data_IF_415295766834
#
_entry.id   IF_415295766834
#
_cell.length_a   1.000
_cell.length_b   1.000
_cell.length_c   1.000
_cell.angle_alpha   90.00
_cell.angle_beta   90.00
_cell.angle_gamma   90.00
#
_symmetry.space_group_name_H-M   'P 1'
#
loop_
_entity.id
_entity.type
_entity.pdbx_description
1 polymer ?
#
# COMPACT_ATOMS: atom_id res chain seq x y z
N UNK A 1 -8.35 -8.37 1.36
CA UNK A 1 -8.07 -7.38 0.51
C UNK A 1 -8.31 -6.16 1.84
N UNK A 2 -7.36 -5.87 1.74
CA UNK A 2 -7.24 -4.34 2.35
C UNK A 2 -6.43 -3.34 2.22
N UNK A 3 -7.36 -2.37 1.41
CA UNK A 3 -6.14 -1.31 0.76
C UNK A 3 -6.29 -0.20 2.19
N UNK A 4 -5.62 0.91 2.64
CA UNK A 4 -5.38 1.35 3.72
C UNK A 4 -5.92 2.94 2.77
N UNK A 5 -5.56 3.47 1.21
CA UNK A 5 -5.80 4.03 0.80
C UNK A 5 -7.43 4.44 0.95
N UNK A 6 -8.26 3.21 0.40
CA UNK A 6 -9.64 2.74 0.54
C UNK A 6 -10.45 3.01 1.92
N UNK A 7 -9.79 2.35 3.07
CA UNK A 7 -10.06 2.88 4.39
C UNK A 7 -10.06 4.55 4.60
N UNK A 8 -8.91 5.33 4.13
CA UNK A 8 -8.45 6.41 4.53
C UNK A 8 -10.20 7.73 4.01
N UNK A 9 -9.95 7.38 2.94
CA UNK A 9 -10.84 8.15 1.75
C UNK A 9 -12.27 7.63 2.48
N UNK A 10 -12.45 6.78 3.21
CA UNK A 10 -13.98 6.21 3.40
C UNK A 10 -14.05 7.04 4.77
N UNK A 11 -12.81 7.19 5.55
CA UNK A 11 -13.12 7.86 7.15
C UNK A 11 -13.65 9.52 6.79
N UNK A 12 -12.44 10.07 5.46
CA UNK A 12 -13.27 11.56 5.40
C UNK A 12 -14.20 11.50 4.72
N UNK A 13 -14.63 10.92 3.61
CA UNK A 13 -16.18 10.66 3.21
C UNK A 13 -16.92 10.53 4.38
N UNK A 14 -17.22 9.87 5.35
CA UNK A 14 -18.12 10.07 6.35
C UNK A 14 -17.26 11.25 7.61
N UNK A 15 -16.71 11.97 7.82
CA UNK A 15 -16.42 12.84 8.17
C UNK A 15 -16.20 12.59 9.92
N UNK A 16 -15.17 11.32 10.09
CA UNK A 16 -14.53 10.99 10.79
C UNK A 16 -13.11 11.82 11.61
N UNK A 17 -13.57 11.90 12.57
CA UNK A 17 -12.01 12.69 13.42
C UNK A 17 -10.96 12.17 12.86
N UNK A 18 -10.79 10.92 12.41
CA UNK A 18 -10.05 10.15 11.67
C UNK A 18 -9.64 10.52 10.22
N UNK A 19 -10.63 10.99 9.56
CA UNK A 19 -11.18 11.70 8.51
C UNK A 19 -10.36 13.10 8.40
N UNK A 20 -11.32 13.65 9.05
CA UNK A 20 -10.39 15.58 9.34
C UNK A 20 -8.92 15.08 9.50
N UNK A 21 -8.41 14.41 10.35
CA UNK A 21 -6.90 14.49 10.21
C UNK A 21 -6.22 14.10 9.18
N UNK A 22 -6.28 12.91 8.45
CA UNK A 22 -5.85 12.70 7.39
C UNK A 22 -6.22 13.42 6.27
N UNK A 23 -7.33 13.77 5.87
CA UNK A 23 -7.71 14.52 4.55
C UNK A 23 -6.60 15.46 4.02
N UNK A 24 -6.32 16.16 4.80
CA UNK A 24 -4.66 17.54 4.04
C UNK A 24 -3.54 16.63 3.70
N UNK A 25 -3.16 15.65 4.45
CA UNK A 25 -2.29 14.49 4.04
C UNK A 25 -2.54 13.86 2.62
N UNK A 26 -3.62 13.66 2.34
CA UNK A 26 -4.41 13.03 1.30
C UNK A 26 -4.32 13.97 0.34
N UNK A 27 -4.77 14.79 0.25
CA UNK A 27 -5.02 16.17 -0.65
C UNK A 27 -3.96 16.48 -0.92
N UNK A 28 -2.76 16.40 -0.50
CA UNK A 28 -1.18 17.06 -0.83
C UNK A 28 -0.43 16.11 -1.16
N UNK A 29 -0.96 14.94 -1.03
CA UNK A 29 -0.04 13.69 -1.79
C UNK A 29 1.30 13.15 -0.56
N UNK A 30 0.82 13.72 0.34
CA UNK A 30 1.77 13.00 1.58
C UNK A 30 1.23 11.87 2.24
N UNK A 31 2.20 11.04 3.26
CA UNK A 31 2.04 10.15 3.46
C UNK A 31 1.69 10.73 5.25
N UNK A 32 0.19 9.89 5.61
CA UNK A 32 -0.42 10.05 6.74
C UNK A 32 0.71 9.77 8.04
N UNK A 33 0.70 10.28 9.46
CA UNK A 33 1.24 10.06 10.09
C UNK A 33 1.35 8.50 10.07
N UNK A 34 2.35 7.87 10.64
CA UNK A 34 3.07 6.44 10.46
C UNK A 34 2.49 6.07 11.74
N UNK A 35 1.96 6.81 12.84
CA UNK A 35 1.28 6.36 14.28
C UNK A 35 -0.51 6.24 14.10
N UNK A 36 -0.84 7.30 13.25
CA UNK A 36 -2.65 7.06 13.03
C UNK A 36 -2.13 5.82 11.84
N UNK A 37 -1.73 5.49 10.81
CA UNK A 37 -1.72 4.37 9.52
C UNK A 37 -1.72 3.31 10.46
N UNK A 38 -0.39 2.94 11.11
CA UNK A 38 -0.58 1.49 12.28
C UNK A 38 -1.40 1.53 12.74
N UNK A 39 -2.20 2.50 14.10
CA UNK A 39 -3.53 1.51 14.79
C UNK A 39 -4.48 1.51 13.62
N UNK A 40 -4.63 2.51 12.63
CA UNK A 40 -5.52 1.79 11.59
C UNK A 40 -5.64 0.03 11.59
N UNK A 41 -4.23 0.16 10.53
CA UNK A 41 -4.09 -0.97 10.03
C UNK A 41 -3.96 -2.50 11.27
N UNK A 42 -3.54 -2.31 12.62
CA UNK A 42 -3.74 -2.87 13.83
C UNK A 42 -4.90 -3.57 14.21
N UNK A 43 -6.05 -2.16 14.23
CA UNK A 43 -7.15 -2.68 14.59
C UNK A 43 -8.20 -3.15 13.45
N UNK A 44 -7.66 -3.62 12.09
CA UNK A 44 -8.50 -3.61 11.08
C UNK A 44 -8.26 -5.14 11.02
N UNK A 45 -6.89 -5.54 11.45
CA UNK A 45 -5.97 -6.64 11.19
C UNK A 45 -6.91 -7.74 12.47
N UNK A 46 -6.82 -7.33 13.42
CA UNK A 46 -7.50 -7.81 14.37
C UNK A 46 -9.14 -8.29 14.18
N UNK A 47 -9.57 -8.01 13.24
CA UNK A 47 -10.97 -8.28 12.94
C UNK A 47 -11.08 -10.02 12.28
N UNK A 48 -12.17 -10.44 12.63
CA UNK A 48 -12.05 -11.86 12.28
C UNK A 48 -11.91 -12.67 11.03
N UNK A 49 -11.90 -11.63 10.12
CA UNK A 49 -12.27 -11.83 8.32
C UNK A 49 -10.39 -11.93 7.71
N UNK A 50 -9.93 -11.41 9.08
CA UNK A 50 -8.41 -11.10 8.44
C UNK A 50 -7.44 -12.51 9.58
N UNK A 51 -8.40 -13.52 10.48
CA UNK A 51 -7.75 -14.54 10.89
C UNK A 51 -7.07 -15.35 10.04
N UNK A 52 -7.21 -15.91 8.80
CA UNK A 52 -6.86 -16.77 7.96
C UNK A 52 -5.59 -16.43 6.89
N UNK A 53 -5.33 -15.08 7.03
CA UNK A 53 -4.39 -13.76 6.56
C UNK A 53 -5.39 -12.69 5.72
N UNK A 54 -4.41 -11.97 5.38
CA UNK A 54 -4.82 -10.65 4.44
C UNK A 54 -3.67 -10.30 3.55
N UNK A 55 -4.18 -9.80 2.38
CA UNK A 55 -3.20 -8.68 1.86
C UNK A 55 -3.54 -7.31 1.89
N UNK A 56 -2.37 -6.78 2.58
CA UNK A 56 -1.83 -5.45 2.65
C UNK A 56 -1.98 -4.75 1.47
N UNK A 57 -2.86 -3.64 0.72
CA UNK A 57 -2.48 -2.76 -0.16
C UNK A 57 -2.09 -1.34 0.30
N UNK A 58 -1.16 -0.83 -0.24
CA UNK A 58 -0.67 0.83 -0.08
C UNK A 58 0.11 1.00 1.45
N UNK A 59 0.40 -0.51 2.36
CA UNK A 59 1.37 -0.18 3.46
C UNK A 59 1.79 -1.24 3.75
N UNK A 60 3.24 -0.85 4.52
CA UNK A 60 3.92 0.18 4.47
C UNK A 60 4.46 0.92 3.41
N UNK A 61 4.31 2.28 3.63
CA UNK A 61 5.14 3.08 2.69
C UNK A 61 6.43 3.54 3.12
N UNK A 62 7.07 3.41 4.53
CA UNK A 62 7.99 4.44 4.58
C UNK A 62 8.33 2.90 5.57
N UNK A 63 9.78 3.16 6.36
CA UNK A 63 10.73 2.21 6.76
C UNK A 63 9.82 2.04 8.42
N UNK A 64 9.61 3.40 8.67
CA UNK A 64 9.05 3.27 10.38
C UNK A 64 7.61 2.60 10.33
N UNK A 65 6.88 2.60 8.91
CA UNK A 65 5.38 1.81 9.25
C UNK A 65 6.11 -0.01 8.69
N UNK A 66 6.79 -0.11 8.23
CA UNK A 66 7.61 -1.36 8.57
C UNK A 66 7.94 -2.41 9.22
N UNK A 67 8.73 -1.51 10.08
CA UNK A 67 9.27 -2.05 11.43
C UNK A 67 7.74 -2.15 12.44
N UNK A 68 6.90 -1.08 12.38
CA UNK A 68 5.71 -0.79 13.30
C UNK A 68 5.27 -2.16 12.85
N UNK A 69 4.98 -2.80 11.50
CA UNK A 69 4.04 -3.69 11.34
C UNK A 69 4.45 -5.18 11.96
N UNK A 70 5.95 -5.39 11.86
CA UNK A 70 6.76 -5.93 11.94
C UNK A 70 6.87 -6.59 14.09
N UNK A 71 6.49 -5.82 14.53
CA UNK A 71 6.31 -5.55 15.99
C UNK A 71 5.63 -5.90 16.02
N UNK A 72 3.79 -5.45 15.32
CA UNK A 72 3.07 -5.59 15.67
C UNK A 72 2.32 -7.20 15.46
N UNK A 73 2.95 -7.61 14.55
CA UNK A 73 2.66 -9.25 13.71
C UNK A 73 3.39 -10.39 14.81
N UNK A 74 4.27 -9.46 15.02
CA UNK A 74 5.39 -10.46 15.97
C UNK A 74 4.54 -10.76 17.34
N UNK A 75 4.05 -9.50 17.57
CA UNK A 75 3.17 -9.18 19.66
C UNK A 75 1.90 -10.84 19.26
N UNK A 76 1.96 -10.74 17.88
CA UNK A 76 0.49 -11.75 17.47
C UNK A 76 1.08 -13.22 17.13
N UNK A 77 2.04 -13.51 17.35
CA UNK A 77 2.63 -14.72 16.82
C UNK A 77 2.07 -14.61 15.17
N UNK A 78 2.46 -13.82 14.43
CA UNK A 78 2.25 -14.00 13.26
C UNK A 78 3.51 -13.47 12.22
N UNK A 79 3.53 -13.43 11.00
CA UNK A 79 5.08 -12.62 10.11
C UNK A 79 3.94 -12.31 9.11
N UNK A 80 4.84 -11.47 8.18
CA UNK A 80 4.43 -11.67 6.27
C UNK A 80 5.13 -12.83 6.08
N UNK A 81 4.16 -13.20 4.89
CA UNK A 81 4.66 -14.82 3.87
C UNK A 81 5.76 -14.14 2.55
N UNK A 82 4.64 -12.63 2.09
CA UNK A 82 5.33 -12.42 0.91
C UNK A 82 5.52 -10.79 0.68
N UNK A 83 6.08 -10.37 0.20
CA UNK A 83 6.24 -8.32 -0.36
C UNK A 83 6.28 -8.65 -1.52
N UNK A 84 4.95 -8.03 -2.42
CA UNK A 84 5.09 -8.05 -3.78
C UNK A 84 5.39 -6.64 -4.30
N UNK A 85 6.31 -6.20 -5.37
CA UNK A 85 6.68 -4.94 -5.68
C UNK A 85 6.09 -5.65 -7.46
N UNK A 86 5.57 -4.66 -7.60
CA UNK A 86 4.78 -4.10 -8.90
C UNK A 86 5.60 -3.37 -10.01
N UNK A 87 6.60 -3.72 -11.04
CA UNK A 87 7.66 -3.10 -11.46
C UNK A 87 6.70 -2.26 -12.94
N UNK A 88 6.50 -1.23 -12.84
CA UNK A 88 6.06 -0.54 -14.24
C UNK A 88 6.82 0.79 -14.29
N UNK A 89 6.74 0.85 -15.67
CA UNK A 89 7.68 2.27 -15.95
C UNK A 89 7.35 3.67 -15.60
N UNK A 90 7.66 4.70 -15.46
CA UNK A 90 6.76 5.72 -15.47
C UNK A 90 6.24 6.70 -15.84
N UNK A 91 5.97 6.23 -17.49
CA UNK A 91 5.26 6.51 -17.94
C UNK A 91 4.08 6.00 -17.73
N UNK A 92 4.06 4.48 -17.80
CA UNK A 92 2.64 3.68 -17.75
C UNK A 92 2.50 4.14 -16.50
N UNK A 93 2.86 4.39 -15.35
CA UNK A 93 2.46 4.44 -14.47
C UNK A 93 1.70 6.08 -14.11
N UNK A 94 2.23 7.31 -14.38
CA UNK A 94 1.34 8.22 -14.72
C UNK A 94 0.58 8.00 -15.76
N UNK A 95 0.04 7.46 -16.53
CA UNK A 95 -0.85 7.22 -17.48
C UNK A 95 -2.19 6.76 -16.79
N UNK A 96 -1.14 5.50 -15.67
CA UNK A 96 -2.65 4.91 -14.69
C UNK A 96 -3.37 5.86 -13.91
N UNK A 97 -2.47 6.54 -13.08
CA UNK A 97 -2.55 7.43 -12.30
C UNK A 97 -4.03 8.14 -13.01
N UNK A 98 -3.42 8.70 -14.35
CA UNK A 98 -4.51 9.75 -14.94
C UNK A 98 -5.82 9.06 -14.94
N UNK A 99 -6.06 8.03 -15.21
CA UNK A 99 -6.88 6.92 -15.95
C UNK A 99 -7.67 6.63 -14.66
N UNK A 100 -7.22 6.32 -13.56
CA UNK A 100 -7.98 6.46 -12.13
C UNK A 100 -8.53 7.73 -11.87
N UNK A 101 -7.68 8.82 -11.49
CA UNK A 101 -8.44 9.81 -11.04
C UNK A 101 -9.68 10.19 -12.36
N UNK A 102 -9.94 10.10 -13.55
CA UNK A 102 -11.05 9.90 -14.46
C UNK A 102 -12.34 9.30 -14.10
N UNK A 103 -12.03 7.65 -13.95
CA UNK A 103 -12.86 6.40 -13.75
C UNK A 103 -12.93 6.49 -12.49
N UNK A 104 -12.43 7.11 -11.32
CA UNK A 104 -12.89 6.44 -9.42
C UNK A 104 -13.54 8.15 -9.46
N UNK A 105 -13.07 9.74 -9.95
CA UNK A 105 -13.42 10.95 -9.68
C UNK A 105 -12.57 10.79 -8.35
N UNK A 106 -11.49 10.72 -8.53
CA UNK A 106 -10.36 11.30 -7.24
C UNK A 106 -10.33 12.48 -7.04
N UNK A 107 -10.31 13.43 -6.08
CA UNK A 107 -10.02 14.54 -5.97
C UNK A 107 -8.89 14.69 -5.44
N UNK A 108 -8.07 13.54 -4.84
CA UNK A 108 -6.60 13.72 -4.62
C UNK A 108 -5.69 13.30 -5.70
N UNK A 109 -6.14 12.95 -6.76
CA UNK A 109 -4.72 12.51 -7.88
C UNK A 109 -4.90 13.57 -9.01
N UNK A 110 -4.60 14.66 -8.55
CA UNK A 110 -4.55 15.98 -9.43
C UNK A 110 -2.87 15.81 -9.85
N UNK A 111 -2.87 16.19 -11.33
CA UNK A 111 -0.94 16.29 -11.75
C UNK A 111 0.17 16.58 -10.76
N UNK A 112 0.08 17.72 -9.79
CA UNK A 112 0.40 17.76 -8.87
C UNK A 112 0.41 16.97 -7.59
N UNK A 113 -0.21 16.30 -7.36
CA UNK A 113 -0.30 15.39 -6.35
C UNK A 113 0.33 13.92 -6.62
N UNK A 114 -0.32 13.77 -7.89
CA UNK A 114 0.77 12.39 -8.40
C UNK A 114 2.16 12.83 -9.06
N UNK A 115 2.60 13.81 -9.36
CA UNK A 115 4.11 14.27 -9.02
C UNK A 115 4.63 14.55 -7.65
N UNK A 116 4.12 14.94 -6.83
CA UNK A 116 4.02 14.64 -5.21
C UNK A 116 4.32 13.29 -4.97
N UNK A 117 3.59 12.70 -5.13
CA UNK A 117 3.18 10.63 -5.06
C UNK A 117 4.66 10.49 -5.42
N UNK A 118 4.95 10.64 -6.83
CA UNK A 118 6.31 9.98 -7.32
C UNK A 118 7.57 10.56 -6.52
N UNK A 119 7.74 11.79 -5.94
CA UNK A 119 8.78 12.04 -5.14
C UNK A 119 8.45 11.44 -3.60
N UNK A 120 7.55 11.22 -2.89
CA UNK A 120 7.25 10.63 -2.14
C UNK A 120 8.09 9.32 -2.12
N UNK A 121 7.23 8.67 -3.31
CA UNK A 121 7.62 7.36 -3.18
C UNK A 121 8.88 6.72 -3.38
N UNK A 122 9.75 7.56 -3.95
CA UNK A 122 11.03 7.70 -4.35
C UNK A 122 11.54 8.12 -3.14
N UNK A 123 11.68 8.79 -2.40
CA UNK A 123 11.72 9.29 -1.09
C UNK A 123 11.76 8.34 0.52
N UNK A 124 10.33 7.88 0.12
CA UNK A 124 10.48 7.27 1.57
C UNK A 124 9.65 5.80 1.11
N UNK A 125 9.64 5.27 0.41
CA UNK A 125 9.02 3.59 -0.33
C UNK A 125 9.82 2.63 -1.20
N UNK A 126 10.70 3.47 -1.34
CA UNK A 126 11.39 2.87 -2.47
C UNK A 126 12.69 2.39 -1.90
N UNK A 127 13.02 2.88 -0.80
CA UNK A 127 13.74 2.08 0.50
C UNK A 127 13.63 0.69 1.10
N UNK A 128 11.68 0.49 1.06
CA UNK A 128 11.64 -0.84 1.75
C UNK A 128 12.43 -1.73 0.42
N UNK A 129 12.25 -1.84 -0.46
CA UNK A 129 12.68 -3.04 -1.40
C UNK A 129 13.83 -3.51 -0.99
N UNK A 130 14.60 -2.26 -0.64
CA UNK A 130 16.12 -3.09 0.29
C UNK A 130 15.91 -4.08 1.31
N UNK A 131 15.04 -3.31 2.41
CA UNK A 131 14.35 -3.47 3.67
C UNK A 131 14.03 -4.92 3.48
N UNK A 132 12.82 -4.93 2.82
CA UNK A 132 12.12 -6.68 2.71
C UNK A 132 13.13 -7.45 1.70
N UNK A 133 14.15 -7.24 0.80
CA UNK A 133 14.65 -7.90 0.08
C UNK A 133 16.02 -8.35 1.05
N UNK A 134 16.60 -8.14 2.32
CA UNK A 134 17.47 -8.53 3.27
C UNK A 134 16.69 -9.04 4.15
N UNK A 135 15.14 -9.28 4.18
CA UNK A 135 14.87 -9.85 4.97
C UNK A 135 14.28 -11.33 4.26
N UNK A 136 14.25 -11.38 2.68
CA UNK A 136 14.35 -12.51 1.76
C UNK A 136 12.83 -12.44 1.62
N UNK A 137 11.96 -11.32 1.97
CA UNK A 137 10.42 -11.41 1.68
C UNK A 137 10.39 -10.81 0.39
N UNK A 138 11.23 -10.15 -0.31
CA UNK A 138 10.31 -9.29 -1.67
C UNK A 138 10.36 -10.51 -2.72
N UNK A 139 9.61 -9.84 -3.84
CA UNK A 139 9.49 -11.00 -4.88
C UNK A 139 9.17 -9.35 -6.05
N UNK A 140 9.47 -9.17 -7.18
CA UNK A 140 9.50 -8.50 -7.69
C UNK A 140 8.55 -9.29 -9.29
N UNK A 141 7.51 -8.59 -9.69
CA UNK A 141 6.52 -8.58 -10.39
C UNK A 141 6.49 -7.86 -11.32
N UNK A 142 6.67 -7.92 -12.42
CA UNK A 142 6.33 -7.04 -13.81
C UNK A 142 4.69 -7.00 -13.96
N UNK A 143 4.51 -5.27 -13.40
CA UNK A 143 3.13 -5.08 -13.44
C UNK A 143 2.19 -4.58 -14.94
N UNK A 144 3.12 -4.63 -15.85
CA UNK A 144 2.82 -4.00 -17.18
C UNK A 144 2.04 -5.63 -18.12
N UNK A 145 0.85 -4.47 -18.83
CA UNK A 145 0.08 -5.50 -19.20
C UNK A 145 -1.46 -5.41 -18.53
N UNK A 146 -2.05 -6.31 -19.08
CA UNK A 146 -3.61 -6.42 -18.66
C UNK A 146 -3.82 -6.92 -16.69
N UNK A 147 -5.14 -6.38 -16.12
CA UNK A 147 -5.13 -6.81 -15.28
C UNK A 147 -4.89 -8.10 -15.03
N UNK A 148 -5.50 -9.25 -15.65
CA UNK A 148 -5.18 -10.73 -15.62
C UNK A 148 -3.84 -11.12 -16.01
N UNK A 149 -3.54 -10.92 -17.12
CA UNK A 149 -1.73 -10.95 -17.13
C UNK A 149 -1.00 -10.86 -15.74
N UNK A 150 -1.33 -9.69 -15.02
CA UNK A 150 -0.49 -9.09 -14.13
C UNK A 150 -0.89 -10.32 -12.62
N UNK A 151 -1.99 -10.28 -12.65
CA UNK A 151 -2.93 -11.31 -11.70
C UNK A 151 -2.06 -12.72 -11.69
N UNK A 152 -1.80 -13.08 -13.02
CA UNK A 152 -1.67 -14.39 -13.22
C UNK A 152 0.08 -14.43 -13.01
N UNK A 153 1.16 -13.18 -13.03
CA UNK A 153 2.40 -13.24 -12.54
C UNK A 153 2.35 -13.38 -11.37
N UNK A 154 1.18 -12.67 -10.60
CA UNK A 154 1.20 -12.32 -9.12
C UNK A 154 1.32 -14.12 -8.34
N UNK A 155 0.23 -14.56 -9.15
CA UNK A 155 -0.58 -16.11 -8.45
C UNK A 155 1.33 -16.84 -8.56
N UNK A 156 1.47 -17.08 -9.91
CA UNK A 156 2.51 -17.66 -9.87
C UNK A 156 4.14 -17.52 -8.89
N UNK A 157 3.88 -16.05 -8.62
CA UNK A 157 5.11 -15.53 -7.70
C UNK A 157 4.86 -16.18 -5.99
N UNK A 158 3.41 -16.14 -5.53
CA UNK A 158 2.93 -16.54 -4.46
C UNK A 158 3.22 -18.17 -4.36
N UNK A 159 2.51 -18.77 -5.31
CA UNK A 159 2.54 -20.43 -5.38
C UNK A 159 3.83 -20.85 -5.66
N UNK A 160 5.11 -20.34 -5.86
CA UNK A 160 6.62 -20.37 -5.93
C UNK A 160 6.87 -20.16 -4.42
N UNK A 161 6.61 -19.45 -3.36
CA UNK A 161 6.53 -19.47 -1.80
C UNK A 161 6.19 -20.60 -1.22
N UNK A 162 5.14 -21.00 -1.81
CA UNK A 162 4.32 -22.11 -0.90
C UNK A 162 5.04 -23.40 -0.68
N UNK A 163 5.77 -23.82 -2.38
CA UNK A 163 6.00 -24.66 -2.38
C UNK A 163 7.64 -25.09 -1.89
#
# INVERSE_FOLDING_TARGET
HLSTGDMLRQAVKDGTELGKQVHQCMESGRLVPHTLVINIVGERLDQSDCQNGCLLDGFPRALEQAESLDEYLQQKKKSLNVVLELRVDDNELMHRMQQRAEKEQRSDDTPETIARRLEVYSNETAPLISFYQDKGLLEAVNGTGSPDEVYQRIQSSIDRRRA
#
